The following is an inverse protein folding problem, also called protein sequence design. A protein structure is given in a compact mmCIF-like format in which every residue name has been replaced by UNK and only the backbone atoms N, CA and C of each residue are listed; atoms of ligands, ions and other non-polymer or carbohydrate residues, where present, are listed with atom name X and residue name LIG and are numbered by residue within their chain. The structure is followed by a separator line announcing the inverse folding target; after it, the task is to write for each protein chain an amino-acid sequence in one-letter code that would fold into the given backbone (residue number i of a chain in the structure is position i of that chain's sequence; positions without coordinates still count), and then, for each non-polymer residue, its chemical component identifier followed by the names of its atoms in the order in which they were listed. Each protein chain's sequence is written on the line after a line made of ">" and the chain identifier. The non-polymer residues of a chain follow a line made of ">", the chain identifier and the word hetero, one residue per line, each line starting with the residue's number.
data_IF_144523332095
#
_entry.id   IF_144523332095
#
_cell.length_a   1.000
_cell.length_b   1.000
_cell.length_c   1.000
_cell.angle_alpha   90.00
_cell.angle_beta   90.00
_cell.angle_gamma   90.00
#
_symmetry.space_group_name_H-M   'P 1'
#
loop_
_entity.id
_entity.type
_entity.pdbx_description
1 polymer ?
#
# COMPACT_ATOMS: atom_id res chain seq x y z
N UNK A 1 -3.38 -3.06 15.97
CA UNK A 1 -2.69 -2.82 14.82
C UNK A 1 -2.24 -1.14 15.85
N UNK A 2 -0.52 -1.38 15.33
CA UNK A 2 -0.04 -0.38 16.20
C UNK A 2 -0.16 1.04 16.21
N UNK A 3 0.00 2.18 16.90
CA UNK A 3 -0.27 3.30 17.37
C UNK A 3 -0.01 4.01 15.76
N UNK A 4 -0.49 4.86 15.37
CA UNK A 4 -0.15 5.51 13.64
C UNK A 4 1.34 5.97 14.01
N UNK A 5 2.00 6.96 15.17
CA UNK A 5 3.31 7.36 14.54
C UNK A 5 4.13 6.04 14.34
N UNK A 6 4.06 4.69 15.05
CA UNK A 6 5.05 4.04 15.28
C UNK A 6 4.94 3.45 13.44
N UNK A 7 3.08 2.69 13.10
CA UNK A 7 3.09 2.44 11.87
C UNK A 7 3.78 3.46 10.89
N UNK A 8 3.42 4.71 11.37
CA UNK A 8 4.23 5.57 9.96
C UNK A 8 5.45 5.40 9.97
N UNK A 9 6.14 5.86 10.99
CA UNK A 9 7.71 5.53 10.96
C UNK A 9 7.94 3.98 10.69
N UNK A 10 7.24 3.22 10.55
CA UNK A 10 7.82 1.69 9.90
C UNK A 10 8.01 1.67 8.50
N UNK A 11 6.43 2.51 7.99
CA UNK A 11 6.44 2.32 6.26
C UNK A 11 7.71 3.29 5.80
N UNK A 12 8.02 4.45 6.56
CA UNK A 12 8.48 5.28 6.07
C UNK A 12 10.05 4.79 6.41
N UNK A 13 10.62 3.26 6.61
CA UNK A 13 12.07 2.94 6.91
C UNK A 13 11.99 1.43 6.25
N UNK A 14 10.54 1.27 5.88
CA UNK A 14 10.86 0.21 4.80
C UNK A 14 11.79 -0.44 3.76
N UNK A 15 11.67 0.70 2.90
CA UNK A 15 12.37 0.39 1.74
C UNK A 15 14.29 -0.12 2.20
N UNK A 16 14.63 0.98 3.81
CA UNK A 16 15.53 0.73 3.92
C UNK A 16 15.98 -0.33 4.48
N UNK A 17 15.06 -1.22 5.38
CA UNK A 17 14.87 -2.22 6.43
C UNK A 17 15.08 -3.39 4.73
N UNK A 18 14.24 -3.28 4.32
CA UNK A 18 14.08 -4.48 2.87
C UNK A 18 15.37 -4.55 2.02
N UNK A 19 16.31 -3.32 1.89
CA UNK A 19 17.65 -2.94 1.15
C UNK A 19 19.13 -3.89 2.07
N UNK A 20 18.67 -3.44 3.41
CA UNK A 20 19.67 -3.92 4.40
C UNK A 20 19.12 -5.60 5.12
N UNK A 21 18.18 -6.12 4.49
CA UNK A 21 17.40 -7.46 4.50
C UNK A 21 18.78 -8.40 3.59
N UNK A 22 18.66 -7.58 2.34
CA UNK A 22 19.30 -7.65 0.78
C UNK A 22 20.86 -8.01 1.11
N UNK A 23 21.07 -6.69 1.08
CA UNK A 23 22.69 -6.41 1.72
C UNK A 23 22.60 -7.73 2.65
N UNK A 24 22.58 -7.95 3.98
CA UNK A 24 23.30 -8.80 4.75
C UNK A 24 23.07 -10.18 4.67
N UNK A 25 22.27 -10.49 3.05
CA UNK A 25 22.39 -11.93 2.76
C UNK A 25 22.70 -12.30 1.88
N UNK A 26 23.74 -10.98 1.32
CA UNK A 26 24.61 -11.28 0.21
C UNK A 26 25.93 -11.67 0.41
N UNK A 27 26.54 -11.24 1.55
CA UNK A 27 27.89 -12.17 1.81
C UNK A 27 28.80 -10.83 0.79
N UNK A 28 30.50 -11.59 0.76
CA UNK A 28 30.80 -11.33 -0.58
C UNK A 28 30.84 -11.31 -1.91
N UNK A 29 29.35 -11.93 -2.21
CA UNK A 29 28.98 -12.03 -3.48
C UNK A 29 27.92 -10.96 -4.50
N UNK A 30 28.57 -9.17 -3.35
CA UNK A 30 27.37 -8.64 -3.49
C UNK A 30 28.09 -7.82 -5.21
N UNK A 31 29.09 -8.29 -5.88
CA UNK A 31 29.56 -8.33 -6.95
C UNK A 31 28.69 -8.19 -9.07
N UNK A 32 27.65 -9.08 -8.58
CA UNK A 32 26.99 -9.67 -9.56
C UNK A 32 25.17 -9.17 -9.36
N UNK A 33 24.91 -8.01 -8.20
CA UNK A 33 23.66 -7.48 -7.99
C UNK A 33 22.85 -6.22 -8.26
N UNK A 34 24.28 -5.19 -8.55
CA UNK A 34 24.41 -4.46 -9.52
C UNK A 34 23.54 -3.94 -10.37
N UNK A 35 22.60 -4.71 -11.11
CA UNK A 35 21.86 -4.76 -11.66
C UNK A 35 20.30 -4.50 -11.32
N UNK A 36 19.73 -4.33 -10.25
CA UNK A 36 18.41 -4.61 -9.49
C UNK A 36 17.83 -2.68 -9.32
N UNK A 37 18.23 -2.14 -9.51
CA UNK A 37 17.95 -0.47 -8.48
C UNK A 37 16.25 -0.74 -9.24
N UNK A 38 15.68 -1.25 -10.54
CA UNK A 38 14.35 -1.59 -10.81
C UNK A 38 13.76 -2.51 -10.13
N UNK A 39 14.12 -2.88 -9.24
CA UNK A 39 13.15 -4.00 -8.41
C UNK A 39 11.79 -3.46 -8.08
N UNK A 40 10.35 -4.26 -9.08
CA UNK A 40 9.50 -3.93 -7.92
C UNK A 40 8.85 -3.96 -6.78
N UNK A 41 9.96 -4.62 -6.07
CA UNK A 41 9.56 -5.00 -4.34
C UNK A 41 10.06 -3.32 -4.22
N UNK A 42 11.09 -2.78 -4.96
CA UNK A 42 11.58 -1.93 -3.76
C UNK A 42 10.67 -0.50 -4.18
N UNK A 43 10.25 -0.56 -5.65
CA UNK A 43 9.54 0.71 -5.95
C UNK A 43 8.03 0.45 -5.06
N UNK A 44 7.48 -0.88 -4.78
CA UNK A 44 6.47 -1.08 -3.90
C UNK A 44 6.40 -0.69 -2.44
N UNK A 45 7.60 -0.54 -1.85
CA UNK A 45 7.97 -0.29 -0.51
C UNK A 45 8.08 1.51 -0.61
N UNK A 46 8.82 2.05 -1.47
CA UNK A 46 8.83 3.35 -1.73
C UNK A 46 7.44 3.93 -1.81
N UNK A 47 5.96 3.44 -2.68
CA UNK A 47 5.57 3.60 -2.79
C UNK A 47 4.04 3.73 -1.39
N UNK A 48 4.66 2.47 -0.46
CA UNK A 48 4.09 2.73 0.49
C UNK A 48 4.91 3.77 1.82
N UNK A 49 6.02 3.86 1.43
CA UNK A 49 6.74 4.74 2.24
C UNK A 49 5.93 6.79 2.08
N UNK A 50 6.02 6.42 0.09
CA UNK A 50 5.58 7.55 0.12
C UNK A 50 3.58 7.99 0.41
N UNK A 51 2.82 7.54 0.43
CA UNK A 51 2.22 7.16 1.02
C UNK A 51 1.83 7.67 2.70
N UNK A 52 3.03 7.05 3.01
CA UNK A 52 2.91 7.31 4.54
C UNK A 52 3.57 8.51 4.74
N UNK A 53 4.55 9.24 4.12
CA UNK A 53 4.69 10.70 4.22
C UNK A 53 3.64 11.61 3.56
N UNK A 54 3.28 11.19 2.82
CA UNK A 54 1.42 12.07 2.66
C UNK A 54 0.72 12.02 3.57
N UNK A 55 0.68 11.19 4.86
CA UNK A 55 -0.17 11.47 5.53
C UNK A 55 0.32 12.15 6.69
N UNK A 56 1.25 12.86 6.83
CA UNK A 56 2.42 13.52 7.53
C UNK A 56 1.80 14.78 7.97
N UNK A 57 1.11 14.90 8.99
CA UNK A 57 0.67 16.28 9.92
C UNK A 57 0.98 17.29 9.00
N UNK A 58 1.42 17.59 8.42
CA UNK A 58 1.63 19.00 7.97
C UNK A 58 0.15 19.15 7.20
N UNK A 59 -0.02 17.90 6.09
CA UNK A 59 -1.03 18.24 5.37
C UNK A 59 -2.58 17.78 6.35
N UNK A 60 -2.33 18.15 7.23
CA UNK A 60 -3.73 17.42 8.23
C UNK A 60 -4.82 18.30 8.07
N UNK A 61 -5.10 19.77 8.03
CA UNK A 61 -5.92 21.01 7.62
C UNK A 61 -6.59 20.35 6.67
N UNK A 62 -5.42 19.77 5.61
CA UNK A 62 -6.32 19.80 3.99
C UNK A 62 -6.72 18.86 3.89
N UNK A 63 -6.57 17.51 4.53
CA UNK A 63 -6.95 16.19 4.57
C UNK A 63 -8.44 16.22 5.62
N UNK A 64 -8.26 16.95 6.65
CA UNK A 64 -9.98 17.01 7.51
C UNK A 64 -10.36 17.77 6.94
N UNK A 65 -10.20 18.78 6.51
CA UNK A 65 -11.08 19.75 5.34
C UNK A 65 -11.59 19.13 4.13
N UNK A 66 -11.55 17.75 3.38
CA UNK A 66 -11.51 16.96 2.62
C UNK A 66 -12.63 15.95 3.42
N UNK A 67 -11.88 15.10 4.09
CA UNK A 67 -12.65 14.36 5.21
C UNK A 67 -14.31 15.57 5.67
N UNK A 68 -14.34 16.41 5.96
CA UNK A 68 -15.46 17.06 6.55
C UNK A 68 -16.74 17.84 5.47
N UNK A 69 -15.99 17.68 4.07
CA UNK A 69 -16.68 18.27 2.88
C UNK A 69 -17.38 16.92 2.39
N UNK A 70 -16.57 15.42 2.46
CA UNK A 70 -17.51 14.17 1.98
C UNK A 70 -17.85 13.52 2.68
N UNK A 71 -18.06 13.29 3.96
CA UNK A 71 -19.10 12.87 5.19
C UNK A 71 -19.52 13.36 5.72
N UNK A 72 -20.73 12.45 5.02
CA UNK A 72 -22.09 13.37 5.00
C UNK A 72 -22.58 13.93 6.28
N UNK A 73 -22.03 13.80 7.41
CA UNK A 73 -22.57 13.81 8.89
C UNK A 73 -21.33 14.91 9.76
N UNK A 74 -21.81 15.42 10.25
CA UNK A 74 -21.39 16.72 11.36
C UNK A 74 -20.05 16.15 12.48
N UNK A 75 -18.72 16.91 12.25
CA UNK A 75 -18.21 16.78 13.65
C UNK A 75 -17.01 15.99 13.00
N UNK A 76 -16.06 15.67 11.97
CA UNK A 76 -15.01 15.09 12.01
C UNK A 76 -13.72 15.24 12.87
N UNK A 77 -13.32 14.52 13.49
CA UNK A 77 -12.85 14.90 15.09
C UNK A 77 -11.06 14.44 14.45
N UNK A 78 -10.36 14.95 15.24
CA UNK A 78 -9.22 14.05 15.31
C UNK A 78 -8.88 12.64 15.31
N UNK A 79 -9.71 12.36 16.33
CA UNK A 79 -10.45 11.23 16.26
C UNK A 79 -10.35 10.44 14.96
N UNK A 80 -10.94 10.72 14.17
CA UNK A 80 -11.65 9.96 12.95
C UNK A 80 -10.28 10.27 11.53
N UNK A 81 -9.61 11.53 11.73
CA UNK A 81 -9.02 11.92 10.86
C UNK A 81 -7.32 10.66 11.32
N UNK A 82 -7.25 10.45 12.59
CA UNK A 82 -6.20 9.12 12.99
C UNK A 82 -6.68 8.23 12.67
N UNK A 83 -7.41 8.12 12.54
CA UNK A 83 -8.49 6.55 12.40
C UNK A 83 -8.11 6.17 10.56
N UNK A 84 -8.75 7.74 10.04
CA UNK A 84 -8.89 7.11 8.40
C UNK A 84 -7.37 7.08 8.39
N UNK A 85 -6.12 8.28 8.38
CA UNK A 85 -4.96 7.62 8.11
C UNK A 85 -4.38 6.50 8.76
N UNK A 86 -4.81 5.75 9.86
CA UNK A 86 -4.08 4.39 9.90
C UNK A 86 -4.91 3.21 9.13
N UNK A 87 -6.25 3.16 8.74
CA UNK A 87 -7.00 2.38 7.79
C UNK A 87 -6.24 2.90 6.11
N UNK A 88 -5.92 3.85 5.89
CA UNK A 88 -5.32 4.58 4.01
C UNK A 88 -3.92 3.71 4.36
N UNK A 89 -3.39 3.66 5.42
CA UNK A 89 -1.56 3.36 5.88
C UNK A 89 -1.85 1.58 5.77
N UNK A 90 -2.91 0.97 6.42
CA UNK A 90 -3.11 -0.35 6.06
C UNK A 90 -3.48 -1.10 4.72
N UNK A 91 -4.76 0.06 4.22
CA UNK A 91 -5.05 -0.48 2.97
C UNK A 91 -4.00 -0.36 2.04
N UNK A 92 -2.81 0.33 1.60
CA UNK A 92 -1.38 -0.04 1.09
C UNK A 92 -1.02 -0.68 1.13
N UNK A 93 -0.66 -0.98 2.43
CA UNK A 93 -0.07 -2.42 2.81
C UNK A 93 -0.62 -3.51 2.34
N UNK A 94 -1.98 -3.84 2.12
CA UNK A 94 -2.63 -4.52 1.73
C UNK A 94 -3.05 -4.92 0.12
N UNK A 95 -2.96 -3.82 -0.01
CA UNK A 95 -3.21 -3.76 -1.78
C UNK A 95 -1.68 -4.11 -2.07
N UNK A 96 -0.27 -3.61 -1.65
CA UNK A 96 0.52 -4.36 -2.39
C UNK A 96 1.19 -5.85 -1.80
N UNK A 97 0.50 -6.40 -0.74
CA UNK A 97 1.14 -7.29 -0.12
C UNK A 97 0.30 -8.14 -1.14
N UNK A 98 -1.09 -7.85 -1.55
CA UNK A 98 -1.81 -9.03 -2.34
C UNK A 98 -1.33 -9.12 -3.79
N UNK A 99 -0.21 -8.26 -4.10
CA UNK A 99 0.03 -8.78 -5.54
C UNK A 99 1.39 -9.73 -5.55
N UNK A 100 1.73 -10.13 -4.38
CA UNK A 100 2.48 -11.16 -4.09
C UNK A 100 2.07 -12.73 -3.14
N UNK A 101 0.93 -12.53 -3.58
CA UNK A 101 -0.26 -13.86 -2.51
C UNK A 101 0.33 -15.13 -3.54
N UNK A 102 0.69 -14.68 -4.35
CA UNK A 102 0.85 -16.51 -5.19
C UNK A 102 1.82 -17.08 -4.74
N UNK A 103 2.18 -18.62 -4.36
CA UNK A 103 3.24 -19.13 -3.74
C UNK A 103 4.39 -18.78 -3.92
N UNK A 104 4.58 -19.09 -5.53
CA UNK A 104 6.44 -18.71 -5.95
C UNK A 104 6.62 -16.90 -5.72
N UNK A 105 5.76 -16.03 -5.46
CA UNK A 105 5.83 -15.01 -5.24
C UNK A 105 5.95 -14.74 -3.95
N UNK A 106 5.41 -15.13 -2.69
CA UNK A 106 5.66 -15.30 -1.63
C UNK A 106 6.41 -15.57 -1.40
N UNK A 107 6.96 -16.72 -1.56
CA UNK A 107 9.25 -17.62 -1.55
C UNK A 107 9.82 -16.55 -1.96
N UNK A 108 9.89 -16.04 -3.05
CA UNK A 108 10.88 -14.81 -2.90
C UNK A 108 10.65 -13.69 -2.66
N UNK A 109 9.86 -13.57 -2.05
CA UNK A 109 9.30 -12.02 -1.71
C UNK A 109 9.30 -11.90 0.15
N UNK A 110 9.50 -13.15 0.46
CA UNK A 110 9.43 -13.60 2.42
C UNK A 110 9.93 -12.35 3.09
N UNK A 111 11.31 -11.71 2.50
CA UNK A 111 11.59 -10.93 3.59
C UNK A 111 10.77 -9.82 3.47
N UNK A 112 10.11 -8.96 2.75
CA UNK A 112 9.18 -8.08 2.85
C UNK A 112 7.90 -8.69 3.09
N UNK A 113 7.38 -9.85 2.72
CA UNK A 113 6.27 -10.03 3.90
C UNK A 113 6.56 -10.12 5.33
N UNK A 114 7.42 -10.16 5.84
CA UNK A 114 7.81 -10.72 6.87
C UNK A 114 7.89 -9.57 7.74
N UNK A 115 7.79 -8.18 6.74
CA UNK A 115 7.79 -7.10 7.18
C UNK A 115 6.37 -6.33 6.88
N UNK A 116 5.73 -6.49 6.24
CA UNK A 116 4.45 -6.16 6.19
C UNK A 116 3.54 -6.83 7.66
N UNK A 117 3.69 -8.38 7.52
CA UNK A 117 3.05 -9.20 8.51
C UNK A 117 3.53 -8.21 9.88
N UNK A 118 4.46 -7.91 10.30
CA UNK A 118 5.30 -7.02 11.26
C UNK A 118 4.44 -6.07 11.27
N UNK A 119 4.22 -5.18 10.25
CA UNK A 119 4.01 -3.79 10.65
C UNK A 119 2.21 -3.93 10.50
N UNK A 120 1.28 -4.83 9.89
CA UNK A 120 0.44 -4.78 10.22
C UNK A 120 -0.04 -5.56 11.52
N UNK A 121 0.72 -6.52 12.17
CA UNK A 121 0.73 -7.64 13.56
C UNK A 121 -0.31 -8.40 13.17
N UNK A 122 -0.34 -9.38 11.72
CA UNK A 122 -0.83 -10.13 11.20
C UNK A 122 -0.28 -11.35 10.53
N UNK A 123 -0.45 -12.44 10.52
CA UNK A 123 0.60 -13.47 10.17
C UNK A 123 -0.17 -13.93 8.04
N UNK A 124 -0.88 -13.37 7.92
CA UNK A 124 -1.63 -13.51 6.95
C UNK A 124 -2.66 -12.56 6.78
N UNK A 125 -2.96 -12.19 5.22
CA UNK A 125 -3.98 -11.54 4.92
C UNK A 125 -5.19 -12.50 4.84
N UNK A 126 -5.12 -13.60 4.92
CA UNK A 126 -6.43 -13.82 5.25
C UNK A 126 -7.00 -14.71 6.46
N UNK A 127 -5.75 -14.09 7.94
CA UNK A 127 -5.89 -13.84 9.00
C UNK A 127 -6.68 -12.20 9.43
N UNK A 128 -6.37 -11.55 8.70
CA UNK A 128 -7.15 -10.29 9.40
C UNK A 128 -8.53 -10.36 8.96
N UNK A 129 -9.27 -9.65 10.11
CA UNK A 129 -10.47 -8.70 9.90
C UNK A 129 -11.09 -8.63 8.65
N UNK A 130 -11.83 -9.39 7.92
CA UNK A 130 -12.36 -9.05 6.41
C UNK A 130 -13.28 -7.59 7.08
N UNK A 131 -13.99 -7.37 7.72
CA UNK A 131 -13.85 -5.77 7.83
C UNK A 131 -13.08 -4.83 7.79
N UNK A 132 -12.46 -5.01 8.98
CA UNK A 132 -10.99 -4.49 9.16
C UNK A 132 -10.39 -4.28 7.65
N UNK A 133 -10.10 -5.30 6.65
CA UNK A 133 -9.61 -5.12 5.61
C UNK A 133 -10.33 -4.10 4.77
N UNK A 134 -11.93 -4.55 4.32
CA UNK A 134 -12.66 -3.33 3.55
C UNK A 134 -12.90 -2.18 4.09
N UNK A 135 -12.35 -1.83 5.40
CA UNK A 135 -12.80 -0.43 5.68
C UNK A 135 -10.79 0.03 5.31
N UNK A 136 -10.22 -0.65 5.35
CA UNK A 136 -8.94 -0.29 5.02
C UNK A 136 -8.64 0.19 3.39
N UNK A 137 -9.24 -0.56 2.90
CA UNK A 137 -9.30 -0.62 1.20
C UNK A 137 -9.99 0.63 0.94
N UNK A 138 -11.28 0.64 1.48
CA UNK A 138 -12.06 1.89 1.02
C UNK A 138 -11.49 3.20 1.63
N UNK A 139 -10.97 3.20 2.78
CA UNK A 139 -10.04 4.65 3.41
C UNK A 139 -8.53 4.74 2.49
N UNK A 140 -8.66 3.64 1.33
CA UNK A 140 -7.38 4.77 0.55
C UNK A 140 -7.87 4.44 -0.70
N UNK A 141 -9.34 4.59 -0.87
CA UNK A 141 -9.81 4.58 -2.31
C UNK A 141 -10.00 6.14 -2.16
N UNK A 142 -10.80 6.22 -0.84
CA UNK A 142 -11.00 7.56 -0.17
C UNK A 142 -10.04 8.69 -0.29
N UNK A 143 -8.57 7.78 0.13
CA UNK A 143 -7.73 8.51 -0.27
C UNK A 143 -6.95 9.06 -1.16
N UNK A 144 -6.95 8.09 -2.02
CA UNK A 144 -7.17 7.87 -3.75
C UNK A 144 -7.96 9.08 -4.63
N UNK A 145 -9.10 9.17 -4.27
CA UNK A 145 -9.27 10.38 -4.72
C UNK A 145 -9.54 11.74 -4.15
N UNK A 146 -8.91 11.89 -2.80
CA UNK A 146 -8.16 12.62 -2.49
C UNK A 146 -6.96 14.15 -2.86
N UNK A 147 -6.12 12.30 -3.17
CA UNK A 147 -5.01 12.85 -3.67
C UNK A 147 -4.92 13.41 -4.98
N UNK A 148 -5.85 12.57 -5.99
CA UNK A 148 -6.33 12.95 -7.44
C UNK A 148 -6.41 14.53 -7.49
N UNK A 149 -7.75 15.03 -6.91
CA UNK A 149 -8.27 16.03 -6.59
C UNK A 149 -7.17 17.49 -5.81
N UNK A 150 -6.21 16.90 -5.30
CA UNK A 150 -4.63 17.69 -4.95
C UNK A 150 -3.44 17.66 -5.54
N UNK A 151 -3.02 17.42 -6.56
CA UNK A 151 -2.10 16.76 -7.78
C UNK A 151 -1.74 17.99 -8.18
N UNK A 152 -1.77 19.35 -7.43
CA UNK A 152 -1.57 20.78 -7.37
C UNK A 152 -0.15 20.74 -6.52
N UNK A 153 -0.24 19.92 -4.98
CA UNK A 153 0.62 20.05 -4.84
C UNK A 153 1.59 18.29 -4.61
N UNK A 154 2.86 18.69 -5.17
CA UNK A 154 3.93 18.23 -5.37
C UNK A 154 3.70 16.75 -4.62
N UNK A 155 3.42 16.48 -3.56
CA UNK A 155 3.69 15.21 -2.99
C UNK A 155 2.24 14.49 -3.24
N UNK A 156 1.40 14.74 -3.80
CA UNK A 156 0.29 14.20 -4.17
C UNK A 156 0.09 13.92 -5.92
N UNK A 157 0.95 14.87 -6.45
CA UNK A 157 1.34 14.54 -7.89
C UNK A 157 2.82 13.63 -7.84
N UNK A 158 3.05 13.48 -7.50
CA UNK A 158 4.11 12.00 -7.21
C UNK A 158 3.41 10.93 -6.79
N UNK A 159 2.64 11.50 -5.85
CA UNK A 159 1.67 9.97 -5.14
C UNK A 159 1.30 9.51 -6.50
N UNK A 160 1.10 10.31 -7.37
CA UNK A 160 -0.54 9.67 -8.06
C UNK A 160 0.35 9.28 -9.67
N UNK A 161 1.39 9.66 -9.82
CA UNK A 161 2.55 9.15 -10.81
C UNK A 161 2.48 7.45 -10.04
N UNK A 162 2.96 7.09 -8.72
CA UNK A 162 3.40 6.36 -8.63
C UNK A 162 2.40 4.86 -8.27
N UNK A 163 1.27 5.45 -7.52
CA UNK A 163 0.00 4.48 -7.94
C UNK A 163 -0.44 4.34 -9.17
N UNK A 164 -0.36 5.02 -10.29
CA UNK A 164 -0.95 4.77 -11.77
C UNK A 164 -2.42 5.11 -11.80
N UNK A 165 -2.94 4.75 -12.97
CA UNK A 165 -4.15 5.62 -13.41
C UNK A 165 -5.21 4.03 -12.94
N UNK A 166 -4.79 3.01 -12.95
CA UNK A 166 -5.92 1.51 -12.38
C UNK A 166 -5.96 1.57 -11.09
N UNK A 167 -5.97 2.59 -9.92
CA UNK A 167 -5.61 2.38 -8.54
C UNK A 167 -6.65 1.37 -8.21
N UNK A 168 -7.85 2.54 -8.57
CA UNK A 168 -9.21 2.81 -7.68
C UNK A 168 -9.62 1.47 -8.36
N UNK A 169 -9.39 0.49 -9.52
CA UNK A 169 -9.79 -0.28 -9.83
C UNK A 169 -9.44 -1.76 -9.72
N UNK A 170 -7.49 -1.79 -9.51
CA UNK A 170 -7.30 -2.67 -8.58
C UNK A 170 -7.66 -2.95 -7.05
N UNK A 171 -8.32 -1.54 -6.36
CA UNK A 171 -8.73 -1.65 -4.85
C UNK A 171 -9.50 -2.54 -5.13
N UNK A 172 -10.66 -1.82 -5.80
CA UNK A 172 -12.00 -2.44 -6.41
C UNK A 172 -12.06 -4.14 -6.38
N UNK A 173 -11.17 -4.34 -7.32
CA UNK A 173 -11.54 -6.18 -7.50
C UNK A 173 -10.48 -6.74 -6.30
N UNK A 174 -9.56 -6.02 -5.54
CA UNK A 174 -9.14 -6.54 -4.09
C UNK A 174 -10.81 -6.97 -3.40
N UNK A 175 -11.04 -5.88 -3.23
CA UNK A 175 -12.50 -5.63 -2.16
C UNK A 175 -13.75 -6.80 -2.70
N UNK A 176 -13.81 -6.78 -4.21
CA UNK A 176 -14.96 -7.92 -4.37
C UNK A 176 -14.44 -9.26 -4.40
N UNK A 177 -13.30 -9.38 -4.39
CA UNK A 177 -12.90 -10.60 -4.53
C UNK A 177 -12.67 -11.68 -3.23
N UNK A 178 -12.28 -10.55 -2.13
CA UNK A 178 -12.57 -11.32 -0.37
C UNK A 178 -14.05 -11.08 0.12
N UNK A 179 -15.23 -10.59 -0.65
CA UNK A 179 -16.44 -10.58 -0.54
C UNK A 179 -16.90 -12.06 -1.06
N UNK A 180 -16.61 -12.34 -2.50
CA UNK A 180 -16.74 -13.47 -3.12
C UNK A 180 -15.81 -14.71 -2.85
N UNK A 181 -15.84 -15.33 -1.78
CA UNK A 181 -15.89 -16.61 -1.55
C UNK A 181 -16.17 -17.92 -2.56
N UNK A 182 -16.18 -17.85 -3.97
CA UNK A 182 -16.24 -18.39 -5.01
C UNK A 182 -15.92 -18.04 -5.91
N UNK A 183 -14.26 -18.02 -6.63
CA UNK A 183 -14.07 -18.15 -7.98
C UNK A 183 -13.69 -16.79 -8.62
N UNK A 184 -12.11 -16.47 -8.13
CA UNK A 184 -10.65 -16.48 -9.07
C UNK A 184 -11.11 -15.28 -10.09
N UNK A 185 -11.77 -14.69 -10.25
CA UNK A 185 -11.72 -13.44 -11.46
C UNK A 185 -10.21 -12.43 -11.02
N UNK A 186 -10.26 -12.31 -9.71
CA UNK A 186 -9.13 -11.72 -8.98
C UNK A 186 -7.45 -12.46 -9.97
N UNK A 187 -7.14 -13.87 -9.44
CA UNK A 187 -6.48 -14.49 -9.65
C UNK A 187 -6.50 -14.20 -11.25
N UNK A 188 -7.49 -14.60 -12.31
CA UNK A 188 -7.52 -14.12 -13.65
C UNK A 188 -7.10 -13.16 -14.35
N UNK A 189 -7.24 -12.04 -13.78
CA UNK A 189 -7.03 -10.65 -13.49
C UNK A 189 -5.43 -10.24 -13.51
N UNK A 190 -5.15 -11.00 -12.39
CA UNK A 190 -3.77 -11.01 -12.04
C UNK A 190 -2.58 -11.89 -13.11
N UNK A 191 -3.53 -12.69 -13.24
CA UNK A 191 -2.68 -14.02 -14.29
C UNK A 191 -2.79 -12.88 -15.75
N UNK A 192 -3.68 -12.56 -16.09
CA UNK A 192 -4.12 -11.18 -17.78
C UNK A 192 -2.98 -10.55 -17.18
N UNK A 193 -2.93 -9.58 -16.91
CA UNK A 193 -1.97 -8.35 -16.29
C UNK A 193 -0.67 -8.82 -16.49
N UNK A 194 -0.01 -10.01 -15.96
CA UNK A 194 1.28 -10.99 -15.97
C UNK A 194 1.55 -11.00 -17.43
N UNK A 195 0.43 -11.51 -18.16
CA UNK A 195 0.63 -11.94 -19.28
C UNK A 195 0.58 -11.55 -20.31
N UNK A 196 0.19 -10.51 -20.49
CA UNK A 196 -0.01 -8.90 -21.01
C UNK A 196 0.88 -8.09 -21.24
N UNK A 197 2.30 -8.34 -20.12
CA UNK A 197 3.17 -7.13 -19.88
C UNK A 197 2.95 -6.29 -19.90
N UNK A 198 2.06 -5.60 -19.34
CA UNK A 198 1.18 -4.08 -19.12
C UNK A 198 1.93 -3.32 -17.69
N UNK A 199 3.53 -3.47 -18.16
CA UNK A 199 4.11 -2.70 -17.07
C UNK A 199 4.49 -1.18 -18.17
N UNK A 200 3.35 -0.32 -17.86
CA UNK A 200 3.40 0.97 -18.54
C UNK A 200 5.06 1.85 -18.40
N UNK A 201 5.57 1.23 -19.04
CA UNK A 201 6.59 2.45 -20.46
C UNK A 201 5.74 3.44 -20.01
N UNK A 202 5.69 4.59 -19.35
CA UNK A 202 5.54 6.27 -19.47
C UNK A 202 5.19 7.08 -18.72
#
# INVERSE_FOLDING_TARGET
>A
MLEFAKFQQNALSLSDKLMRRFVSSLGCCSFFYTNSINDERIQDCLLISLVAKSLHKDNDSVLLEYLRSNFLNARVTQRDLAEFKQKTLAGIYILVWSRYSSTISTYLNQSMIELFQRDLEVLSLNDMNSQLSDESLYALSQYCSFAYENQQIKIYSDLMRHLGESIQVDIYTLRSSKQESSSSFYDVYLGVKRTLGLNFLF
#
